data_IF_996449409158
#
_entry.id   IF_996449409158
#
_cell.length_a   1.000
_cell.length_b   1.000
_cell.length_c   1.000
_cell.angle_alpha   90.00
_cell.angle_beta   90.00
_cell.angle_gamma   90.00
#
_symmetry.space_group_name_H-M   'P 1'
#
loop_
_entity.id
_entity.type
_entity.pdbx_description
1 polymer ?
#
# COMPACT_ATOMS: atom_id res chain seq x y z
N UNK A 1 5.61 8.58 -14.44
CA UNK A 1 4.82 7.75 -12.99
C UNK A 1 3.59 7.13 -13.55
N UNK A 2 3.29 5.82 -14.30
CA UNK A 2 2.51 5.16 -14.84
C UNK A 2 2.09 4.07 -14.08
N UNK A 3 0.43 3.75 -14.03
CA UNK A 3 -0.28 2.52 -13.24
C UNK A 3 0.75 1.55 -12.51
N UNK A 4 1.38 0.66 -14.01
CA UNK A 4 2.12 -0.10 -13.96
C UNK A 4 3.48 0.36 -13.28
N UNK A 5 4.05 1.44 -13.25
CA UNK A 5 5.50 1.79 -12.57
C UNK A 5 4.86 1.89 -11.22
N UNK A 6 3.85 2.22 -11.07
CA UNK A 6 3.33 2.38 -9.33
C UNK A 6 3.04 1.10 -8.92
N UNK A 7 2.58 0.00 -9.67
CA UNK A 7 2.49 -1.38 -8.77
C UNK A 7 3.65 -1.67 -8.71
N UNK A 8 4.69 -1.70 -10.00
CA UNK A 8 5.83 -2.46 -9.44
C UNK A 8 6.52 -1.73 -8.07
N UNK A 9 6.48 -0.79 -8.38
CA UNK A 9 7.39 -0.18 -7.00
C UNK A 9 6.60 -0.65 -5.27
N UNK A 10 4.93 -0.26 -5.46
CA UNK A 10 4.49 -1.45 -4.21
C UNK A 10 4.73 -2.99 -4.33
N UNK A 11 5.09 -3.67 -5.15
CA UNK A 11 5.84 -4.79 -5.31
C UNK A 11 6.79 -5.13 -4.47
N UNK A 12 8.06 -4.18 -5.29
CA UNK A 12 9.55 -3.89 -4.93
C UNK A 12 9.29 -3.56 -2.77
N UNK A 13 8.37 -2.77 -2.63
CA UNK A 13 8.03 -2.51 -1.25
C UNK A 13 7.82 -3.78 -0.31
N UNK A 14 6.77 -5.30 -0.80
CA UNK A 14 6.77 -5.95 0.18
C UNK A 14 8.24 -6.89 0.91
N UNK A 15 9.54 -6.16 0.02
CA UNK A 15 10.88 -6.72 0.60
C UNK A 15 11.38 -6.51 2.22
N UNK A 16 10.99 -5.06 2.02
CA UNK A 16 10.98 -4.43 3.14
C UNK A 16 9.71 -5.21 4.67
N UNK A 17 8.67 -5.98 4.56
CA UNK A 17 8.06 -6.00 5.34
C UNK A 17 8.25 -7.10 6.62
N UNK A 18 7.93 -6.78 7.78
CA UNK A 18 8.36 -7.23 9.16
C UNK A 18 7.14 -8.06 9.37
N UNK A 19 7.20 -9.15 8.98
CA UNK A 19 5.76 -10.24 9.09
C UNK A 19 5.96 -11.28 10.19
N UNK A 20 6.85 -11.71 11.04
CA UNK A 20 7.29 -12.61 11.45
C UNK A 20 5.83 -13.70 12.11
N UNK A 21 4.68 -13.08 12.05
CA UNK A 21 3.57 -14.35 12.60
C UNK A 21 2.65 -14.37 12.00
N UNK A 22 2.61 -13.59 10.97
CA UNK A 22 1.34 -13.66 10.10
C UNK A 22 2.35 -14.82 8.47
N UNK A 23 3.61 -14.24 7.91
CA UNK A 23 4.17 -14.77 6.44
C UNK A 23 3.46 -13.72 5.53
N UNK A 24 2.42 -12.92 5.73
CA UNK A 24 1.81 -12.60 4.26
C UNK A 24 2.60 -11.16 4.60
N UNK A 25 3.52 -10.51 3.30
CA UNK A 25 4.11 -9.68 3.31
C UNK A 25 3.21 -8.61 2.14
N UNK A 26 3.02 -7.07 2.56
CA UNK A 26 2.32 -6.13 1.60
C UNK A 26 3.12 -4.95 1.44
N UNK A 27 3.03 -4.86 0.04
CA UNK A 27 3.65 -3.06 0.19
C UNK A 27 2.75 -2.23 -1.10
N UNK A 28 3.29 -1.44 -0.79
CA UNK A 28 2.19 0.08 -0.97
C UNK A 28 3.15 1.21 -1.25
N UNK A 29 2.85 1.73 -2.64
CA UNK A 29 3.43 2.82 -3.24
C UNK A 29 2.21 3.68 -3.16
N UNK A 30 2.14 4.76 -2.44
CA UNK A 30 1.66 6.20 -2.63
C UNK A 30 1.84 7.54 -3.22
N UNK A 31 1.19 7.75 -4.45
CA UNK A 31 1.53 8.70 -5.51
C UNK A 31 0.77 10.25 -4.63
N UNK A 32 1.46 10.79 -4.68
CA UNK A 32 1.31 12.33 -4.59
C UNK A 32 0.84 13.08 -5.49
N UNK A 33 -0.09 14.19 -5.67
CA UNK A 33 -0.52 15.23 -6.78
C UNK A 33 1.12 15.71 -7.35
N UNK A 34 1.55 16.16 -6.96
CA UNK A 34 2.63 16.59 -7.35
C UNK A 34 3.62 15.76 -7.71
N UNK A 35 3.43 14.38 -7.60
CA UNK A 35 4.22 13.31 -8.20
C UNK A 35 5.09 12.25 -7.78
N UNK A 36 5.42 12.82 -6.34
CA UNK A 36 6.44 12.26 -5.16
C UNK A 36 5.52 10.81 -4.49
N UNK A 37 6.68 10.18 -4.44
CA UNK A 37 6.25 8.29 -4.19
C UNK A 37 6.73 8.03 -2.57
N UNK A 38 5.68 7.86 -1.67
CA UNK A 38 6.38 7.19 -0.38
C UNK A 38 5.63 5.58 -0.40
N UNK A 39 6.65 5.01 -0.23
CA UNK A 39 6.43 3.15 -0.30
C UNK A 39 5.94 3.16 1.01
N UNK A 40 5.27 2.00 1.49
CA UNK A 40 4.93 1.40 2.92
C UNK A 40 5.19 0.27 2.87
N UNK A 41 5.22 -0.27 3.88
CA UNK A 41 4.90 -2.46 4.02
C UNK A 41 4.46 -2.42 4.80
N UNK A 42 4.05 -3.86 5.50
CA UNK A 42 3.13 -3.97 6.69
C UNK A 42 3.98 -4.14 7.85
N UNK A 43 4.19 -3.44 8.96
CA UNK A 43 5.11 -3.82 10.18
C UNK A 43 4.12 -4.84 11.65
N UNK A 44 4.20 -5.61 11.71
CA UNK A 44 3.01 -6.66 12.51
C UNK A 44 4.45 -6.39 13.87
N UNK A 45 3.48 -6.76 14.91
CA UNK A 45 4.32 -6.67 16.34
C UNK A 45 3.61 -8.33 17.11
N UNK A 46 3.75 -8.44 17.92
CA UNK A 46 3.56 -9.73 18.86
C UNK A 46 2.12 -9.52 19.43
N UNK A 47 2.18 -7.72 20.04
CA UNK A 47 1.02 -7.52 20.29
C UNK A 47 0.17 -7.20 18.90
N UNK A 48 -0.62 -8.12 18.56
CA UNK A 48 -1.25 -7.84 17.13
C UNK A 48 -1.93 -6.42 17.24
N UNK A 49 -2.65 -5.73 17.85
CA UNK A 49 -3.60 -4.53 18.02
C UNK A 49 -2.14 -3.36 17.03
N UNK A 50 -1.30 -2.85 17.77
CA UNK A 50 -0.19 -2.25 16.93
C UNK A 50 0.27 -2.40 15.42
N UNK A 51 -0.10 -3.54 15.26
CA UNK A 51 0.57 -4.10 13.61
C UNK A 51 -0.52 -2.66 12.51
N UNK A 52 0.62 -2.36 11.77
CA UNK A 52 0.41 -1.42 10.79
C UNK A 52 0.56 -1.74 8.89
N UNK A 53 -0.62 -1.92 8.46
CA UNK A 53 -0.43 -2.13 6.97
C UNK A 53 -0.07 -1.27 6.38
N UNK A 54 0.75 -1.77 5.06
CA UNK A 54 1.57 -1.05 4.04
C UNK A 54 1.24 0.58 4.11
N UNK A 55 -0.21 0.33 3.22
CA UNK A 55 -1.12 1.45 3.32
C UNK A 55 -1.33 2.30 4.02
N UNK A 56 -0.92 2.48 5.77
CA UNK A 56 -1.28 2.93 6.36
C UNK A 56 0.46 3.28 6.65
N UNK A 57 1.05 2.87 6.61
CA UNK A 57 2.96 3.15 6.65
C UNK A 57 3.02 4.14 5.53
N UNK A 58 2.52 4.17 3.63
CA UNK A 58 2.87 4.86 2.75
C UNK A 58 2.22 6.19 3.44
N UNK A 59 0.80 6.46 3.67
CA UNK A 59 0.50 7.49 3.88
C UNK A 59 0.75 8.01 5.37
N UNK A 60 0.93 7.77 6.69
CA UNK A 60 1.59 8.14 7.31
C UNK A 60 3.34 8.99 6.80
N UNK A 61 3.96 8.11 6.71
CA UNK A 61 5.13 8.87 5.94
C UNK A 61 5.15 10.13 5.71
N UNK A 62 3.91 10.15 4.27
CA UNK A 62 3.62 11.27 3.24
C UNK A 62 3.08 12.69 4.52
N UNK A 63 2.22 11.98 5.10
CA UNK A 63 1.32 13.25 6.15
C UNK A 63 2.48 13.40 6.90
N UNK A 64 3.21 12.93 7.74
CA UNK A 64 4.72 13.51 8.37
C UNK A 64 5.55 14.56 7.82
N UNK A 65 5.72 14.32 6.34
CA UNK A 65 6.50 15.09 5.30
C UNK A 65 6.24 16.44 5.39
N UNK A 66 4.29 16.89 5.41
CA UNK A 66 3.77 17.59 5.27
C UNK A 66 3.01 17.97 4.12
N UNK A 67 2.85 16.05 3.08
CA UNK A 67 2.00 15.94 2.08
C UNK A 67 0.60 15.68 2.42
N UNK A 68 -0.66 16.78 1.76
CA UNK A 68 -1.76 15.84 1.77
C UNK A 68 -2.87 15.90 0.75
N UNK A 69 -2.18 15.95 -0.45
CA UNK A 69 -2.56 15.63 -1.90
C UNK A 69 -2.19 14.68 -2.22
N UNK A 70 -3.39 13.88 -2.69
CA UNK A 70 -2.63 12.13 -3.15
C UNK A 70 -3.45 11.72 -4.40
N UNK A 71 -3.26 11.17 -5.19
CA UNK A 71 -3.52 11.03 -6.60
C UNK A 71 -4.36 9.27 -6.88
N UNK A 72 -2.99 8.70 -6.29
CA UNK A 72 -2.99 7.07 -6.20
C UNK A 72 -2.18 6.08 -5.35
N UNK A 73 -3.09 4.93 -4.95
CA UNK A 73 -1.97 3.94 -4.18
C UNK A 73 -2.06 2.86 -5.25
N UNK A 74 -0.62 2.11 -5.07
CA UNK A 74 -0.77 0.47 -5.44
C UNK A 74 -0.44 0.10 -4.32
N UNK A 75 -1.46 -1.23 -4.27
CA UNK A 75 -1.09 -2.41 -3.36
C UNK A 75 -0.86 -3.70 -3.68
N UNK A 76 0.09 -4.62 -3.04
CA UNK A 76 0.59 -5.55 -3.37
C UNK A 76 0.41 -6.45 -2.15
N UNK A 77 0.46 -7.71 -2.80
CA UNK A 77 0.33 -8.70 -1.18
C UNK A 77 0.15 -9.83 -1.33
N UNK A 78 0.54 -10.67 -0.46
CA UNK A 78 0.36 -11.98 -0.32
C UNK A 78 1.25 -12.89 0.00
N UNK A 79 0.99 -14.00 0.83
CA UNK A 79 2.01 -14.83 1.69
C UNK A 79 3.38 -15.27 1.18
N UNK A 80 4.16 -15.33 1.91
CA UNK A 80 5.76 -15.42 1.36
C UNK A 80 5.91 -15.04 0.41
N UNK A 81 5.72 -13.70 0.18
CA UNK A 81 5.61 -12.53 -0.74
C UNK A 81 5.30 -12.76 -2.23
N UNK A 82 4.51 -14.01 -2.22
CA UNK A 82 3.89 -14.90 -3.51
C UNK A 82 2.27 -14.10 -3.31
N UNK A 83 2.25 -13.46 -5.12
CA UNK A 83 1.08 -12.59 -5.31
C UNK A 83 0.26 -13.83 -5.99
N UNK A 84 -0.81 -14.27 -5.28
CA UNK A 84 -1.86 -14.96 -5.98
C UNK A 84 -3.01 -14.86 -5.57
N UNK A 85 -3.29 -13.65 -6.39
CA UNK A 85 -4.48 -13.21 -6.78
C UNK A 85 -4.75 -11.55 -6.07
N UNK A 86 -6.08 -10.89 -5.94
CA UNK A 86 -6.34 -9.49 -5.32
C UNK A 86 -5.82 -9.31 -3.50
N UNK A 87 -5.12 -8.78 -2.98
CA UNK A 87 -5.21 -8.51 -1.65
C UNK A 87 -5.89 -6.95 -1.71
N UNK A 88 -7.11 -6.74 -1.20
CA UNK A 88 -7.43 -5.59 -1.20
C UNK A 88 -7.55 -4.70 0.05
N UNK A 89 -7.27 -3.85 0.43
CA UNK A 89 -7.18 -2.91 1.54
C UNK A 89 -8.11 -3.16 2.95
N UNK A 90 -7.88 -3.05 3.89
CA UNK A 90 -8.64 -3.65 5.03
C UNK A 90 -9.40 -2.18 5.50
N UNK A 91 -10.40 -2.63 6.26
CA UNK A 91 -11.27 -1.46 6.79
C UNK A 91 -10.44 -0.33 7.25
N UNK A 92 -9.42 -0.26 7.88
CA UNK A 92 -8.80 0.65 8.77
C UNK A 92 -8.15 1.29 7.62
N UNK A 93 -7.04 0.54 6.63
CA UNK A 93 -6.68 1.65 5.70
C UNK A 93 -7.73 1.77 4.78
N UNK A 94 -8.77 1.84 4.31
CA UNK A 94 -9.94 2.20 3.51
C UNK A 94 -10.10 3.37 4.56
N UNK A 95 -10.38 3.57 5.76
CA UNK A 95 -11.20 4.80 6.52
C UNK A 95 -9.87 5.65 5.84
N UNK A 96 -8.48 5.42 6.63
CA UNK A 96 -7.38 6.20 6.69
C UNK A 96 -7.64 7.24 4.83
N UNK A 97 -7.41 6.32 3.85
CA UNK A 97 -7.99 6.63 2.72
C UNK A 97 -8.87 8.06 2.84
N UNK A 98 -10.51 7.12 2.83
CA UNK A 98 -11.55 8.22 3.23
C UNK A 98 -11.55 9.55 3.44
N UNK A 99 -10.29 9.58 4.65
CA UNK A 99 -10.17 10.86 5.65
C UNK A 99 -9.19 11.84 4.33
N UNK A 100 -8.29 11.27 3.66
CA UNK A 100 -7.14 12.65 3.12
C UNK A 100 -7.67 12.00 1.85
N UNK A 101 -8.65 11.67 0.93
CA UNK A 101 -8.48 11.46 -0.19
C UNK A 101 -9.98 11.90 -0.48
N UNK A 102 -9.80 11.84 -2.10
CA UNK A 102 -11.26 12.18 -2.59
C UNK A 102 -11.63 11.05 -3.67
N UNK A 103 -13.17 10.76 -3.94
CA UNK A 103 -13.52 9.79 -4.66
C UNK A 103 -12.99 9.40 -5.98
N UNK A 104 -12.65 10.05 -6.34
CA UNK A 104 -11.33 10.11 -7.84
C UNK A 104 -10.06 9.31 -7.03
N UNK A 105 -9.85 9.41 -5.95
CA UNK A 105 -8.31 8.57 -5.86
C UNK A 105 -8.45 6.97 -5.71
N UNK A 106 -7.54 7.32 -7.07
CA UNK A 106 -7.34 5.43 -7.53
C UNK A 106 -6.51 4.46 -6.40
N UNK A 107 -7.30 3.09 -6.33
CA UNK A 107 -6.52 2.22 -5.60
C UNK A 107 -6.46 1.45 -6.67
N UNK A 108 -4.59 0.67 -6.75
CA UNK A 108 -4.67 -0.29 -7.55
C UNK A 108 -3.94 -1.38 -6.80
N UNK A 109 -5.01 -2.15 -7.06
CA UNK A 109 -5.10 -3.63 -6.29
C UNK A 109 -3.90 -4.87 -7.27
N UNK A 110 -2.90 -4.84 -6.86
CA UNK A 110 -1.86 -5.43 -7.98
C UNK A 110 -2.54 -7.33 -7.53
N UNK A 111 -3.14 -7.45 -8.87
CA UNK A 111 -3.12 -9.79 -8.59
C UNK A 111 -2.43 -10.28 -9.15
N UNK A 112 -1.43 -9.69 -10.05
CA UNK A 112 -0.02 -10.60 -10.11
C UNK A 112 1.22 -9.96 -10.76
N UNK A 113 2.06 -10.25 -11.37
CA UNK A 113 3.89 -9.03 -11.28
C UNK A 113 3.36 -8.12 -12.86
N UNK A 114 2.36 -8.08 -13.53
CA UNK A 114 2.25 -7.53 -14.73
C UNK A 114 0.62 -7.40 -14.86
N UNK A 115 -0.17 -7.85 -13.67
CA UNK A 115 -1.41 -7.03 -13.73
C UNK A 115 -2.35 -6.62 -12.22
N UNK A 116 -2.95 -5.66 -12.79
CA UNK A 116 -4.20 -5.04 -11.63
C UNK A 116 -5.39 -4.78 -11.52
N UNK A 117 -6.18 -4.70 -10.32
CA UNK A 117 -7.51 -3.97 -10.93
C UNK A 117 -7.63 -2.90 -9.94
N UNK A 118 -8.17 -2.07 -10.72
CA UNK A 118 -8.28 -0.51 -10.51
C UNK A 118 -9.97 -0.34 -9.99
N UNK A 119 -10.04 0.33 -8.67
CA UNK A 119 -11.06 1.24 -8.15
C UNK A 119 -10.97 2.37 -8.06
#
# INVERSE_FOLDING_TARGET
MTEKELCATAIKAMDNAYVPYSGYKVGAALLTADGKIFTGCNIENAAYSPTVCAERVAFFKAISTGERKFKAIAVAGGKDGKIEGAFPPCGVCRQVMAEFCSPDFAILVVTGTDSYKKY
#
